data_IF_849984787264
#
_entry.id   IF_849984787264
#
_cell.length_a   1.000
_cell.length_b   1.000
_cell.length_c   1.000
_cell.angle_alpha   90.00
_cell.angle_beta   90.00
_cell.angle_gamma   90.00
#
_symmetry.space_group_name_H-M   'P 1'
#
loop_
_entity.id
_entity.type
_entity.pdbx_description
1 polymer ?
#
# COMPACT_ATOMS: atom_id res chain seq x y z
N UNK A 1 16.32 -1.47 0.67
CA UNK A 1 17.21 0.05 1.01
C UNK A 1 18.47 0.41 1.44
N UNK A 2 19.49 0.78 0.43
CA UNK A 2 20.80 1.24 1.21
C UNK A 2 21.48 1.70 2.27
N UNK A 3 20.04 2.29 2.61
CA UNK A 3 20.03 3.05 4.14
C UNK A 3 19.59 1.60 5.82
N UNK A 4 19.57 1.02 5.37
CA UNK A 4 18.97 -0.27 6.00
C UNK A 4 19.99 -2.02 5.56
N UNK A 5 21.11 -1.91 5.52
CA UNK A 5 21.61 -3.12 4.78
C UNK A 5 21.21 -4.18 6.16
N UNK A 6 20.90 -5.25 5.84
CA UNK A 6 20.52 -6.21 6.93
C UNK A 6 21.60 -7.34 7.19
N UNK A 7 22.84 -6.61 6.50
CA UNK A 7 23.94 -7.60 6.71
C UNK A 7 24.55 -8.24 8.32
N UNK A 8 24.15 -7.17 8.89
CA UNK A 8 24.49 -7.20 10.07
C UNK A 8 23.78 -7.80 11.19
N UNK A 9 22.48 -7.77 10.72
CA UNK A 9 21.09 -8.08 11.53
C UNK A 9 21.17 -9.99 11.07
N UNK A 10 21.58 -10.12 9.69
CA UNK A 10 22.17 -11.42 9.29
C UNK A 10 22.97 -12.41 10.12
N UNK A 11 24.31 -11.67 10.69
CA UNK A 11 25.44 -11.85 11.15
C UNK A 11 25.52 -12.18 12.66
N UNK A 12 24.35 -11.29 13.03
CA UNK A 12 24.57 -11.62 14.60
C UNK A 12 23.47 -12.12 15.12
N UNK A 13 22.19 -12.18 14.24
CA UNK A 13 21.14 -12.89 14.65
C UNK A 13 20.90 -14.45 14.30
N UNK A 14 21.99 -14.17 12.97
CA UNK A 14 21.49 -16.23 12.44
C UNK A 14 20.42 -16.15 11.85
N UNK A 15 19.72 -15.20 10.97
CA UNK A 15 18.65 -14.59 9.95
C UNK A 15 19.12 -14.86 8.24
N UNK A 16 17.71 -15.10 7.77
CA UNK A 16 17.71 -14.90 6.65
C UNK A 16 17.31 -13.42 6.05
N UNK A 17 17.37 -12.49 5.60
CA UNK A 17 17.09 -10.98 5.48
C UNK A 17 16.78 -10.81 4.03
N UNK A 18 15.30 -10.38 4.14
CA UNK A 18 14.86 -10.08 2.82
C UNK A 18 14.42 -8.87 2.62
N UNK A 19 14.95 -7.69 1.88
CA UNK A 19 14.09 -6.35 1.84
C UNK A 19 13.27 -6.47 0.71
N UNK A 20 12.36 -6.37 0.41
CA UNK A 20 11.15 -6.33 -0.53
C UNK A 20 10.89 -4.74 -1.09
N UNK A 21 10.53 -4.23 -2.21
CA UNK A 21 10.22 -3.39 -2.71
C UNK A 21 8.93 -3.05 -2.95
N UNK A 22 7.72 -2.06 -2.60
CA UNK A 22 6.36 -2.30 -2.96
C UNK A 22 6.15 -0.81 -3.65
N UNK A 23 5.49 -0.74 -4.30
CA UNK A 23 4.64 1.00 -4.89
C UNK A 23 4.40 1.52 -4.45
N UNK A 24 5.16 3.30 -5.00
CA UNK A 24 4.98 4.00 -4.03
C UNK A 24 4.36 4.95 -4.40
N UNK A 25 4.01 6.51 -3.41
CA UNK A 25 3.14 7.08 -4.70
C UNK A 25 1.92 6.58 -4.94
N UNK A 26 1.18 7.23 -5.96
CA UNK A 26 -0.14 7.10 -6.64
C UNK A 26 -0.09 5.85 -7.29
N UNK A 27 0.68 5.23 -7.67
CA UNK A 27 1.15 3.97 -7.71
C UNK A 27 0.23 2.89 -6.93
N UNK A 28 0.75 3.28 -5.55
CA UNK A 28 0.71 2.24 -4.88
C UNK A 28 -0.53 2.63 -3.94
N UNK A 29 -1.41 3.93 -3.96
CA UNK A 29 -2.07 4.55 -3.11
C UNK A 29 -3.07 5.48 -3.45
N UNK A 30 -4.21 4.40 -3.83
CA UNK A 30 -5.32 5.15 -5.23
C UNK A 30 -6.28 4.75 -4.87
N UNK A 31 -7.55 4.77 -4.11
CA UNK A 31 -8.79 4.94 -3.63
C UNK A 31 -10.26 5.75 -5.06
N UNK A 32 -9.78 5.97 -5.73
CA UNK A 32 -10.80 6.19 -6.52
C UNK A 32 -11.25 5.43 -7.39
N UNK A 33 -12.74 5.71 -7.40
CA UNK A 33 -13.70 4.04 -7.23
C UNK A 33 -13.70 3.84 -8.74
N UNK A 34 -13.20 4.46 -9.45
CA UNK A 34 -13.26 3.36 -11.25
C UNK A 34 -11.76 2.24 -10.88
N UNK A 35 -10.51 2.45 -10.00
CA UNK A 35 -9.82 1.71 -9.11
C UNK A 35 -10.07 0.68 -8.39
N UNK A 36 -10.57 0.49 -7.69
CA UNK A 36 -11.48 0.03 -6.59
C UNK A 36 -12.96 -0.55 -6.75
N UNK A 37 -13.58 -0.82 -7.99
CA UNK A 37 -14.37 -1.35 -8.50
C UNK A 37 -14.46 -2.87 -8.48
N UNK A 38 -13.30 -3.58 -8.41
CA UNK A 38 -12.96 -4.67 -8.55
C UNK A 38 -12.93 -5.30 -7.13
N UNK A 39 -13.60 -6.22 -6.43
CA UNK A 39 -13.53 -6.96 -5.00
C UNK A 39 -12.11 -6.98 -4.05
N UNK A 40 -11.30 -7.24 -5.41
CA UNK A 40 -9.92 -7.30 -5.01
C UNK A 40 -8.83 -6.06 -4.76
N UNK A 41 -10.06 -4.84 -5.39
CA UNK A 41 -8.84 -3.64 -5.56
C UNK A 41 -9.23 -2.30 -4.44
N UNK A 42 -8.30 -2.77 -3.61
CA UNK A 42 -8.54 -1.60 -2.39
C UNK A 42 -8.47 -0.49 -2.53
N UNK A 43 -7.52 0.33 -3.25
CA UNK A 43 -6.84 1.34 -3.22
C UNK A 43 -5.43 1.22 -2.38
N UNK A 44 -5.06 -0.03 -1.33
CA UNK A 44 -4.29 -0.27 -0.98
C UNK A 44 -3.23 -0.97 -1.44
N UNK A 45 -2.92 -0.34 -2.58
CA UNK A 45 -1.66 -0.99 -3.42
C UNK A 45 -0.91 -1.92 -3.29
N UNK A 46 -0.13 -0.75 -3.06
CA UNK A 46 1.22 -1.09 -1.82
C UNK A 46 1.29 -2.06 -0.99
N UNK A 47 -0.01 -2.20 0.15
CA UNK A 47 -0.26 -3.23 1.23
C UNK A 47 -0.21 -4.95 0.15
N UNK A 48 -0.94 -4.79 -1.12
CA UNK A 48 -0.91 -5.96 -1.85
C UNK A 48 0.58 -6.67 -2.36
N UNK A 49 1.47 -5.32 -2.92
CA UNK A 49 2.44 -6.04 -3.08
C UNK A 49 3.25 -7.00 -1.87
N UNK A 50 3.13 -5.97 -0.58
CA UNK A 50 3.90 -6.74 0.31
C UNK A 50 3.36 -8.33 0.43
N UNK A 51 1.51 -8.47 0.46
CA UNK A 51 1.46 -9.53 0.28
C UNK A 51 1.90 -10.54 -0.83
N UNK A 52 1.97 -10.44 -1.81
CA UNK A 52 3.05 -11.45 -2.97
C UNK A 52 4.02 -10.99 -2.27
N UNK A 53 4.85 -10.83 -1.58
CA UNK A 53 5.84 -10.47 -1.17
C UNK A 53 6.71 -11.65 -0.38
N UNK A 54 5.34 -11.78 0.87
CA UNK A 54 5.11 -12.54 1.61
C UNK A 54 4.68 -13.65 1.21
N UNK A 55 4.16 -14.23 0.32
CA UNK A 55 3.59 -15.09 -0.33
C UNK A 55 4.79 -15.76 -0.98
N UNK A 56 5.50 -15.60 -2.07
CA UNK A 56 6.94 -15.34 -2.39
C UNK A 56 8.25 -15.71 -1.07
N UNK A 57 8.05 -15.26 -0.30
CA UNK A 57 8.77 -15.38 1.02
C UNK A 57 8.64 -17.20 1.33
N UNK A 58 7.21 -17.11 1.75
CA UNK A 58 6.40 -18.43 2.65
C UNK A 58 7.00 -19.70 1.71
N UNK A 59 7.10 -19.58 0.53
CA UNK A 59 7.09 -20.49 -1.13
C UNK A 59 8.56 -21.17 -1.03
N UNK A 60 9.39 -20.16 -0.77
CA UNK A 60 10.78 -19.85 -1.04
C UNK A 60 12.25 -19.72 -0.46
N UNK A 61 11.49 -19.57 1.25
CA UNK A 61 12.56 -19.27 1.92
C UNK A 61 13.01 -20.66 2.17
N UNK A 62 12.81 -21.87 2.38
CA UNK A 62 13.54 -22.50 2.81
C UNK A 62 14.73 -23.01 2.08
N UNK A 63 15.03 -22.43 0.86
CA UNK A 63 15.82 -22.88 -0.86
C UNK A 63 17.58 -22.34 -0.16
N UNK A 64 16.99 -20.66 0.90
CA UNK A 64 17.65 -19.65 0.92
C UNK A 64 18.32 -20.26 2.38
N UNK A 65 17.69 -21.67 3.52
CA UNK A 65 17.96 -21.51 4.16
C UNK A 65 17.11 -20.75 5.90
N UNK A 66 15.76 -20.34 5.16
CA UNK A 66 15.06 -20.09 6.03
C UNK A 66 13.96 -20.81 6.47
N UNK A 67 13.28 -19.98 7.48
CA UNK A 67 11.46 -20.73 8.15
C UNK A 67 10.65 -19.94 7.20
N UNK A 68 9.59 -20.73 6.80
CA UNK A 68 8.32 -20.30 6.12
C UNK A 68 7.42 -19.93 7.54
N UNK A 69 7.93 -20.67 8.52
CA UNK A 69 6.82 -20.52 9.69
C UNK A 69 7.33 -19.58 11.03
N UNK A 70 8.56 -19.01 10.58
CA UNK A 70 8.77 -17.99 11.16
C UNK A 70 9.46 -17.20 10.90
N UNK A 71 8.61 -16.56 10.21
CA UNK A 71 8.89 -14.77 9.74
C UNK A 71 8.48 -14.03 10.34
N UNK A 72 9.59 -12.79 10.00
CA UNK A 72 9.41 -11.58 11.13
C UNK A 72 8.75 -10.32 10.69
N UNK A 73 7.95 -9.52 10.33
CA UNK A 73 7.93 -8.38 9.59
C UNK A 73 8.11 -7.38 9.96
N UNK A 74 9.34 -6.53 9.47
CA UNK A 74 10.25 -5.14 10.23
C UNK A 74 10.16 -4.17 9.41
N UNK A 75 10.14 -3.40 10.03
CA UNK A 75 9.63 -1.53 9.17
C UNK A 75 9.86 -0.93 10.28
N UNK A 76 11.13 0.91 9.86
CA UNK A 76 11.43 1.64 10.17
C UNK A 76 10.05 2.93 9.65
N UNK A 77 9.86 3.77 10.24
CA UNK A 77 9.22 4.89 9.82
C UNK A 77 7.67 4.69 9.40
N UNK A 78 7.94 4.89 7.97
CA UNK A 78 6.84 4.57 7.45
C UNK A 78 6.68 3.11 7.06
N UNK A 79 7.52 2.57 6.73
CA UNK A 79 7.83 1.06 6.93
C UNK A 79 7.27 0.34 8.54
N UNK A 80 7.32 1.27 9.33
CA UNK A 80 7.09 0.56 10.79
C UNK A 80 5.55 1.01 10.76
N UNK A 81 5.12 2.03 10.34
CA UNK A 81 3.48 2.71 10.09
C UNK A 81 3.09 1.41 9.64
N UNK A 82 3.19 0.79 8.37
CA UNK A 82 2.59 -0.74 7.23
C UNK A 82 2.98 -1.94 8.35
N UNK A 83 4.10 -1.97 8.84
CA UNK A 83 4.06 -3.38 10.13
C UNK A 83 3.10 -3.07 11.06
N UNK A 84 2.96 -2.63 11.31
CA UNK A 84 1.76 -2.14 12.76
C UNK A 84 0.22 -2.41 11.94
N UNK A 85 -0.19 -1.79 10.60
CA UNK A 85 -1.46 -1.97 9.98
C UNK A 85 -1.28 -3.24 9.38
N UNK A 86 -0.70 -3.87 9.14
CA UNK A 86 -0.45 -5.34 8.20
C UNK A 86 -0.60 -6.11 9.74
N UNK A 87 -0.08 -6.31 11.05
CA UNK A 87 -0.32 -7.00 11.84
C UNK A 87 -1.98 -7.33 12.94
N UNK A 88 -2.37 -5.94 11.92
CA UNK A 88 -3.91 -6.40 12.31
C UNK A 88 -4.83 -6.94 11.16
N UNK A 89 -4.27 -6.62 9.97
CA UNK A 89 -4.87 -6.93 8.65
C UNK A 89 -6.01 -8.80 8.82
N UNK A 90 -6.91 -8.82 8.22
CA UNK A 90 -7.09 -9.78 7.85
C UNK A 90 -6.78 -10.59 7.12
N UNK A 91 -6.35 -9.58 5.64
CA UNK A 91 -5.57 -10.33 4.76
C UNK A 91 -4.45 -10.83 5.18
N UNK A 92 -3.58 -10.06 5.98
CA UNK A 92 -2.08 -10.97 5.95
C UNK A 92 -2.42 -11.75 7.28
N UNK A 93 -3.64 -12.23 7.72
CA UNK A 93 -3.31 -13.54 8.49
C UNK A 93 -2.40 -14.86 8.42
N UNK A 94 -1.56 -15.29 9.30
CA UNK A 94 -0.55 -16.56 8.71
C UNK A 94 0.18 -16.51 7.66
N UNK A 95 0.39 -14.95 7.48
CA UNK A 95 1.48 -14.90 6.53
C UNK A 95 2.71 -14.38 7.30
N UNK A 96 3.11 -14.08 8.01
CA UNK A 96 4.07 -13.93 8.90
C UNK A 96 3.85 -14.02 10.44
N UNK A 97 4.63 -14.95 11.56
CA UNK A 97 4.30 -14.60 12.60
C UNK A 97 4.42 -13.45 13.90
N UNK A 98 5.10 -12.80 13.79
CA UNK A 98 5.71 -11.39 14.28
C UNK A 98 5.94 -10.37 13.72
N UNK A 99 5.73 -9.16 14.34
CA UNK A 99 6.22 -7.88 13.41
C UNK A 99 6.93 -6.96 14.73
N UNK A 100 7.61 -6.15 13.86
CA UNK A 100 8.39 -5.40 14.75
C UNK A 100 8.17 -4.12 13.76
N UNK A 101 7.64 -2.72 14.60
CA UNK A 101 7.18 -1.56 14.24
C UNK A 101 7.75 -0.60 15.00
N UNK A 102 9.51 0.09 14.18
CA UNK A 102 10.10 1.11 14.52
C UNK A 102 9.69 2.05 14.39
N UNK A 103 9.92 2.86 15.12
CA UNK A 103 8.87 4.53 15.17
C UNK A 103 7.96 4.74 14.09
N UNK A 104 6.76 3.63 14.06
CA UNK A 104 5.97 4.08 12.74
C UNK A 104 4.24 3.86 14.10
N UNK A 105 3.70 5.16 14.05
CA UNK A 105 2.59 5.45 14.61
C UNK A 105 1.51 4.91 13.81
N UNK A 106 0.21 4.08 14.10
CA UNK A 106 -0.76 3.36 13.31
C UNK A 106 -2.18 4.75 13.11
N UNK A 107 -2.06 5.49 11.43
CA UNK A 107 -3.39 6.23 11.77
C UNK A 107 -3.58 5.70 10.23
N UNK A 108 -5.12 5.42 10.29
CA UNK A 108 -5.82 5.05 8.66
C UNK A 108 -6.57 6.36 7.88
N UNK A 109 -6.12 6.69 7.01
CA UNK A 109 -7.05 7.62 5.80
C UNK A 109 -8.74 6.84 6.11
N UNK A 110 -9.55 7.89 5.91
CA UNK A 110 -10.76 7.49 5.23
C UNK A 110 -10.99 7.84 3.64
N UNK A 111 -10.87 6.32 3.18
CA UNK A 111 -11.10 6.26 1.65
C UNK A 111 -11.96 7.52 1.08
N UNK A 112 -13.05 7.59 1.41
CA UNK A 112 -13.95 8.72 0.54
C UNK A 112 -13.34 9.80 0.57
N UNK A 113 -13.20 10.80 1.69
CA UNK A 113 -12.31 11.82 1.98
C UNK A 113 -10.64 11.98 1.08
N UNK A 114 -10.16 10.65 0.79
CA UNK A 114 -9.15 10.33 0.22
C UNK A 114 -9.45 10.40 -0.91
N UNK A 115 -10.60 9.93 -1.52
CA UNK A 115 -11.05 9.65 -3.34
C UNK A 115 -10.92 11.26 -3.80
N UNK A 116 -11.51 12.01 -2.62
CA UNK A 116 -12.32 13.49 -3.22
C UNK A 116 -10.94 14.42 -2.79
N UNK A 117 -10.14 14.09 -2.13
CA UNK A 117 -8.73 15.02 -2.29
C UNK A 117 -7.74 14.50 -3.64
N UNK A 118 -7.90 12.74 -4.21
CA UNK A 118 -7.20 12.37 -5.04
C UNK A 118 -7.91 12.83 -6.61
N UNK A 119 -9.40 12.77 -6.57
CA UNK A 119 -10.24 13.54 -7.78
C UNK A 119 -9.71 14.88 -8.24
N UNK A 120 -9.71 15.83 -6.67
CA UNK A 120 -9.00 17.28 -6.81
C UNK A 120 -7.70 17.51 -8.12
N UNK A 121 -6.99 16.53 -7.47
CA UNK A 121 -5.41 16.15 -7.83
C UNK A 121 -5.29 16.12 -9.33
N UNK A 122 -6.15 14.73 -9.56
CA UNK A 122 -6.19 14.30 -11.32
C UNK A 122 -7.19 15.07 -11.83
N UNK A 123 -7.75 16.31 -11.22
CA UNK A 123 -8.95 17.35 -12.72
C UNK A 123 -8.14 17.78 -12.91
N UNK A 124 -7.10 18.24 -12.68
CA UNK A 124 -6.00 19.58 -13.94
C UNK A 124 -5.86 18.54 -14.85
N UNK A 125 -5.83 17.44 -14.87
CA UNK A 125 -4.72 16.41 -16.23
C UNK A 125 -6.27 16.46 -17.08
N UNK A 126 -6.98 16.21 -16.50
CA UNK A 126 -8.29 15.67 -17.46
C UNK A 126 -8.60 17.25 -18.16
N UNK A 127 -8.49 18.10 -17.83
CA UNK A 127 -8.47 19.76 -18.16
C UNK A 127 -7.69 19.83 -19.20
N UNK A 128 -6.68 19.63 -18.83
CA UNK A 128 -5.34 19.44 -20.00
C UNK A 128 -5.41 18.77 -21.12
N UNK A 129 -5.98 17.31 -20.64
CA UNK A 129 -6.63 16.71 -22.04
C UNK A 129 -7.38 16.81 -22.82
N UNK A 130 -8.13 18.56 -22.41
CA UNK A 130 -9.48 18.79 -22.92
C UNK A 130 -10.48 17.68 -23.09
N UNK A 131 -10.38 16.81 -22.04
CA UNK A 131 -11.84 16.05 -21.72
C UNK A 131 -12.96 16.76 -20.64
N UNK A 132 -12.95 18.18 -20.18
CA UNK A 132 -13.44 19.01 -19.36
C UNK A 132 -13.09 20.55 -19.41
N UNK A 133 -14.12 21.29 -19.55
CA UNK A 133 -13.88 22.67 -19.35
C UNK A 133 -13.08 23.38 -18.02
N UNK A 134 -13.54 22.36 -16.81
CA UNK A 134 -13.19 22.64 -15.37
C UNK A 134 -13.02 21.78 -14.29
N UNK A 135 -12.40 22.15 -13.75
CA UNK A 135 -11.57 20.61 -12.57
C UNK A 135 -12.70 20.47 -11.58
N UNK A 136 -14.02 21.43 -11.46
CA UNK A 136 -14.75 20.68 -10.74
C UNK A 136 -15.58 19.24 -11.11
N UNK A 137 -16.42 19.84 -12.64
CA UNK A 137 -16.70 18.75 -13.82
C UNK A 137 -15.75 17.48 -13.86
N UNK A 138 -14.59 17.94 -14.15
CA UNK A 138 -13.06 16.59 -14.06
C UNK A 138 -13.34 15.88 -12.53
N UNK A 139 -13.32 16.50 -11.21
CA UNK A 139 -13.50 16.01 -10.39
C UNK A 139 -14.62 15.10 -9.74
N UNK A 140 -15.71 15.67 -9.59
CA UNK A 140 -17.13 14.62 -10.00
C UNK A 140 -17.23 13.50 -10.92
N UNK A 141 -16.35 13.81 -12.21
CA UNK A 141 -16.29 12.10 -13.19
C UNK A 141 -15.23 11.20 -12.59
N UNK A 142 -14.09 11.54 -11.93
CA UNK A 142 -13.05 10.93 -11.32
C UNK A 142 -13.51 10.21 -10.17
N UNK A 143 -15.16 10.96 -9.33
CA UNK A 143 -15.63 9.92 -8.62
C UNK A 143 -16.45 8.88 -8.80
N UNK A 144 -16.63 8.50 -9.87
CA UNK A 144 -17.52 7.79 -10.72
C UNK A 144 -16.65 6.51 -11.05
N UNK A 145 -17.31 5.48 -11.00
CA UNK A 145 -16.63 3.78 -11.05
C UNK A 145 -16.74 3.92 -12.45
N UNK A 146 -16.45 4.44 -13.52
CA UNK A 146 -16.71 4.24 -14.53
C UNK A 146 -16.03 3.55 -15.31
N UNK A 147 -15.33 2.66 -16.40
CA UNK A 147 -14.83 2.21 -17.19
C UNK A 147 -13.34 2.73 -17.99
N UNK A 148 -14.64 4.18 -18.62
CA UNK A 148 -13.78 5.35 -19.10
C UNK A 148 -13.01 6.26 -18.16
N UNK A 149 -13.19 6.05 -16.52
CA UNK A 149 -12.25 6.95 -15.76
C UNK A 149 -11.03 6.22 -15.89
N UNK A 150 -11.35 4.73 -15.49
CA UNK A 150 -10.58 3.71 -15.41
C UNK A 150 -9.52 3.59 -16.59
N UNK A 151 -10.03 3.99 -17.64
CA UNK A 151 -9.17 3.60 -19.01
C UNK A 151 -7.98 4.66 -19.11
N UNK A 152 -8.67 6.22 -18.33
CA UNK A 152 -8.14 7.61 -18.74
C UNK A 152 -7.21 7.24 -18.04
N UNK A 153 -6.88 6.82 -16.40
CA UNK A 153 -6.09 6.97 -15.59
C UNK A 153 -4.91 5.99 -15.56
N UNK A 154 -5.11 4.78 -16.43
CA UNK A 154 -4.42 3.72 -16.65
C UNK A 154 -3.77 3.99 -18.45
N UNK A 155 -4.08 5.35 -19.22
CA UNK A 155 -3.63 5.65 -20.15
C UNK A 155 -2.51 7.02 -19.57
N UNK A 156 -2.30 7.09 -18.57
CA UNK A 156 -1.90 8.47 -18.49
C UNK A 156 -0.21 8.63 -18.10
N UNK A 157 0.40 9.28 -18.84
CA UNK A 157 1.89 8.93 -18.90
C UNK A 157 2.96 9.43 -17.28
N UNK A 158 3.11 7.63 -16.59
CA UNK A 158 3.66 7.55 -15.59
C UNK A 158 4.14 8.82 -14.04
N UNK A 159 4.96 9.57 -15.60
CA UNK A 159 5.66 10.90 -15.03
C UNK A 159 4.58 12.12 -14.69
N UNK A 160 3.54 12.33 -15.61
CA UNK A 160 2.88 13.18 -15.25
C UNK A 160 1.98 12.73 -13.59
N UNK A 161 1.66 10.91 -13.37
CA UNK A 161 0.77 10.64 -12.59
C UNK A 161 2.26 11.16 -11.15
N UNK A 162 3.49 10.38 -11.20
CA UNK A 162 4.02 11.07 -10.16
C UNK A 162 4.52 12.86 -9.89
N UNK A 163 3.97 13.36 -10.91
CA UNK A 163 3.96 15.23 -10.49
C UNK A 163 2.81 15.71 -9.56
N UNK A 164 1.92 14.62 -9.33
CA UNK A 164 0.82 15.07 -8.05
C UNK A 164 0.97 14.96 -7.13
N UNK A 165 2.26 14.60 -6.75
CA UNK A 165 2.21 14.81 -5.11
C UNK A 165 2.05 13.52 -4.49
N UNK A 166 2.19 13.60 -2.90
CA UNK A 166 2.03 12.53 -2.19
C UNK A 166 0.35 11.77 -1.81
N UNK A 167 0.05 11.11 -2.15
CA UNK A 167 -0.93 10.62 -1.49
C UNK A 167 -1.48 10.86 -0.28
N UNK A 168 -3.01 10.37 0.45
CA UNK A 168 -2.59 9.57 2.03
C UNK A 168 -2.83 8.09 1.77
N UNK A 169 -2.41 7.53 2.88
CA UNK A 169 -1.72 6.27 2.84
C UNK A 169 -2.37 5.45 3.78
N UNK A 170 -2.60 4.02 3.72
CA UNK A 170 -3.60 3.06 4.94
C UNK A 170 -4.29 3.73 4.71
N UNK A 171 -5.62 3.23 3.88
CA UNK A 171 -7.11 3.85 3.80
C UNK A 171 -7.52 2.40 4.29
N UNK A 172 -8.78 2.70 5.59
CA UNK A 172 -9.32 2.16 6.19
C UNK A 172 -10.86 2.04 5.13
N UNK A 173 -10.05 0.51 4.50
CA UNK A 173 -10.97 -0.16 3.51
C UNK A 173 -12.05 -1.36 3.92
N UNK A 174 -12.22 -1.84 5.11
CA UNK A 174 -12.14 -2.94 5.90
C UNK A 174 -12.22 -4.41 4.91
N UNK A 175 -11.32 -4.24 3.93
CA UNK A 175 -10.96 -5.54 2.98
C UNK A 175 -9.36 -5.87 3.63
N UNK A 176 -8.48 -4.61 3.53
CA UNK A 176 -7.11 -4.76 4.11
C UNK A 176 -7.00 -4.33 5.64
N UNK A 177 -7.52 -3.32 5.67
CA UNK A 177 -7.01 -3.27 6.85
C UNK A 177 -8.82 -2.35 7.37
N UNK A 178 -9.23 -2.31 8.74
CA UNK A 178 -10.05 -2.31 9.79
C UNK A 178 -9.95 -1.18 10.52
N UNK A 179 -10.64 -0.23 10.97
CA UNK A 179 -10.40 0.62 12.14
C UNK A 179 -10.33 0.24 13.62
N UNK A 180 -10.96 -1.19 13.37
CA UNK A 180 -11.55 -1.62 14.48
C UNK A 180 -10.32 -3.44 14.82
N UNK A 181 -9.36 -3.07 13.45
CA UNK A 181 -8.21 -4.29 13.64
C UNK A 181 -7.50 -4.32 15.08
N UNK A 182 -7.23 -5.73 15.29
CA UNK A 182 -6.05 -5.31 16.57
C UNK A 182 -5.08 -6.67 16.10
N UNK A 183 -3.93 -6.35 16.58
CA UNK A 183 -2.77 -7.04 16.05
C UNK A 183 -2.98 -8.90 15.89
N UNK A 184 -3.17 -9.63 15.21
CA UNK A 184 -3.02 -10.87 15.19
C UNK A 184 -2.36 -11.61 15.99
N UNK A 185 -0.85 -11.10 15.71
CA UNK A 185 1.04 -11.52 16.14
C UNK A 185 1.02 -10.77 17.10
N UNK A 186 2.08 -11.09 18.11
CA UNK A 186 3.10 -10.34 18.69
C UNK A 186 3.64 -8.88 17.76
N UNK A 187 3.42 -7.77 18.30
CA UNK A 187 4.10 -6.72 18.13
C UNK A 187 4.69 -5.88 18.91
N UNK A 188 6.01 -5.76 18.55
CA UNK A 188 6.86 -4.68 19.09
C UNK A 188 6.60 -3.61 18.01
N UNK A 189 6.38 -2.57 19.20
CA UNK A 189 6.36 -1.45 19.08
C UNK A 189 7.96 -0.24 19.71
#
# INVERSE_FOLDING_TARGET
SLELPGSELVRDAGCVFVALNYRLGLFGWNCLPALTADPDATGNFALLDIARALDWVRDNIRRFGGDADNITLCGFSDGGRMAAALAGSPLFRGRFQKAVAISGGLSLADPDAAAQKLAENFAPLAVEDGRFADTASAAEWLLTPGSDVREWLCGLEPARIAALGKPATLYADDVVLSRDARSAVPLLL
#
